data_IF_692124862092
#
_entry.id   IF_692124862092
#
_cell.length_a   1.000
_cell.length_b   1.000
_cell.length_c   1.000
_cell.angle_alpha   90.00
_cell.angle_beta   90.00
_cell.angle_gamma   90.00
#
_symmetry.space_group_name_H-M   'P 1'
#
loop_
_entity.id
_entity.type
_entity.pdbx_description
1 polymer ?
#
# COMPACT_ATOMS: atom_id res chain seq x y z
N UNK A 1 19.60 14.87 -52.42
CA UNK A 1 19.71 14.46 -50.85
C UNK A 1 18.99 14.50 -49.88
N UNK A 2 17.66 13.68 -49.45
CA UNK A 2 16.80 14.31 -48.48
C UNK A 2 17.27 13.56 -46.71
N UNK A 3 17.37 14.88 -45.65
CA UNK A 3 18.47 14.04 -44.30
C UNK A 3 16.93 13.19 -43.96
N UNK A 4 16.42 12.06 -43.48
CA UNK A 4 15.83 11.25 -42.84
C UNK A 4 16.28 12.07 -41.46
N UNK A 5 14.88 12.09 -40.82
CA UNK A 5 14.86 12.98 -39.24
C UNK A 5 14.82 11.31 -38.38
N UNK A 6 15.63 11.02 -38.06
CA UNK A 6 15.56 10.12 -37.14
C UNK A 6 14.57 11.04 -35.45
N UNK A 7 13.63 10.33 -35.96
CA UNK A 7 12.38 10.85 -34.39
C UNK A 7 12.89 9.48 -33.14
N UNK A 8 13.84 10.44 -32.71
CA UNK A 8 14.30 9.50 -31.54
C UNK A 8 12.42 9.27 -30.37
N UNK A 9 12.06 8.16 -30.34
CA UNK A 9 10.70 8.19 -29.02
C UNK A 9 11.77 8.07 -27.76
N UNK A 10 11.18 9.34 -27.13
CA UNK A 10 11.62 9.29 -25.63
C UNK A 10 10.75 8.19 -25.17
N UNK A 11 11.04 6.72 -24.66
CA UNK A 11 10.20 6.07 -23.80
C UNK A 11 10.27 6.82 -22.46
N UNK A 12 9.52 7.28 -22.14
CA UNK A 12 9.19 7.82 -20.25
C UNK A 12 9.41 6.57 -19.61
N UNK A 13 10.01 5.93 -19.22
CA UNK A 13 10.11 5.13 -18.02
C UNK A 13 9.50 5.50 -16.91
N UNK A 14 8.06 5.36 -16.91
CA UNK A 14 7.06 5.68 -15.21
C UNK A 14 7.72 5.07 -14.39
N UNK A 15 7.79 5.42 -13.00
CA UNK A 15 7.93 4.98 -11.99
C UNK A 15 7.06 3.49 -11.82
N UNK A 16 7.09 2.64 -11.25
CA UNK A 16 6.40 1.82 -11.19
C UNK A 16 5.47 2.71 -9.60
N UNK A 17 4.24 2.68 -9.76
CA UNK A 17 3.58 3.53 -8.99
C UNK A 17 2.90 2.10 -7.77
N UNK A 18 3.13 2.99 -6.57
CA UNK A 18 2.55 2.24 -5.25
C UNK A 18 1.34 1.60 -5.43
N UNK A 19 0.68 0.46 -4.94
CA UNK A 19 -0.22 0.15 -4.89
C UNK A 19 -2.00 1.02 -4.80
N UNK A 20 -2.74 1.79 -4.79
CA UNK A 20 -3.44 2.22 -4.22
C UNK A 20 -4.32 1.87 -3.45
N UNK A 21 -4.79 2.38 -2.21
CA UNK A 21 -5.91 1.65 -1.83
C UNK A 21 -7.58 2.65 -1.68
N UNK A 22 -8.48 2.40 -2.34
CA UNK A 22 -9.58 3.33 -2.97
C UNK A 22 -9.11 4.94 -3.50
N UNK A 23 -7.91 4.59 -4.56
CA UNK A 23 -7.56 5.96 -5.36
C UNK A 23 -7.01 6.34 -4.28
N UNK A 24 -6.31 6.39 -2.87
CA UNK A 24 -5.19 7.31 -2.08
C UNK A 24 -4.04 6.53 -2.66
N UNK A 25 -3.00 6.62 -3.20
CA UNK A 25 -1.45 6.07 -3.59
C UNK A 25 -0.94 6.91 -2.42
N UNK A 26 0.05 5.78 -1.78
CA UNK A 26 1.50 6.49 -1.12
C UNK A 26 2.18 6.69 -1.90
N UNK A 27 2.65 7.90 -1.46
CA UNK A 27 4.24 8.75 -2.01
C UNK A 27 3.30 9.69 -3.11
N UNK A 28 2.53 9.41 -3.25
CA UNK A 28 1.39 10.74 -4.31
C UNK A 28 0.66 11.51 -3.52
N UNK A 29 -0.47 10.89 -3.51
CA UNK A 29 -1.96 11.39 -2.68
C UNK A 29 -1.51 12.35 -2.00
N UNK A 30 -2.03 13.37 -1.46
CA UNK A 30 -2.04 14.18 -0.36
C UNK A 30 -3.32 14.11 0.93
N UNK A 31 -2.68 14.65 2.13
CA UNK A 31 -4.06 14.91 2.91
C UNK A 31 -5.08 14.88 2.47
N UNK A 32 -4.90 16.77 1.70
CA UNK A 32 -6.36 16.91 1.28
C UNK A 32 -7.46 15.89 0.77
N UNK A 33 -6.53 14.93 0.06
CA UNK A 33 -7.36 14.14 -1.08
C UNK A 33 -7.79 13.04 -0.01
N UNK A 34 -7.51 12.58 1.12
CA UNK A 34 -7.75 12.02 1.71
C UNK A 34 -8.95 12.11 2.55
N UNK A 35 -9.01 13.80 2.99
CA UNK A 35 -10.28 14.32 3.80
C UNK A 35 -11.79 14.44 2.67
N UNK A 36 -11.15 14.99 1.35
CA UNK A 36 -12.38 15.14 0.70
C UNK A 36 -12.87 13.58 0.43
N UNK A 37 -12.31 12.92 0.23
CA UNK A 37 -12.66 11.21 0.30
C UNK A 37 -13.56 10.71 1.17
N UNK A 38 -12.72 10.81 2.08
CA UNK A 38 -13.62 9.67 3.52
C UNK A 38 -14.04 11.09 4.38
N UNK A 39 -14.18 12.48 4.35
CA UNK A 39 -14.46 13.14 5.22
C UNK A 39 -13.82 13.82 6.46
N UNK A 40 -14.24 13.97 7.31
CA UNK A 40 -13.59 14.59 8.75
C UNK A 40 -13.34 12.77 9.73
N UNK A 41 -11.91 12.98 9.81
CA UNK A 41 -11.12 11.67 10.47
C UNK A 41 -11.53 11.94 12.45
N UNK A 42 -11.64 10.57 12.46
CA UNK A 42 -12.37 10.43 14.19
C UNK A 42 -11.11 10.67 15.06
N UNK A 43 -9.64 10.80 14.59
CA UNK A 43 -8.73 11.59 15.27
C UNK A 43 -7.51 11.77 14.23
N UNK A 44 -6.72 13.31 14.98
CA UNK A 44 -5.61 13.27 14.00
C UNK A 44 -4.36 13.08 15.08
N UNK A 45 -3.22 12.84 14.75
CA UNK A 45 -2.14 12.58 15.53
C UNK A 45 -0.99 13.47 15.11
N UNK A 46 -0.29 14.17 16.01
CA UNK A 46 1.20 14.85 15.33
C UNK A 46 2.22 13.99 16.05
N UNK A 47 3.08 13.16 14.82
CA UNK A 47 4.26 12.53 15.64
C UNK A 47 5.25 13.13 14.83
N UNK A 48 6.15 13.93 15.30
CA UNK A 48 7.60 14.26 14.95
C UNK A 48 7.26 15.10 13.87
N UNK A 49 7.68 14.34 12.05
CA UNK A 49 7.68 14.56 11.59
C UNK A 49 6.46 14.09 10.43
N UNK A 50 5.51 13.83 11.08
CA UNK A 50 4.11 12.91 11.02
C UNK A 50 3.11 13.38 11.44
N UNK A 51 1.93 13.36 10.45
CA UNK A 51 0.42 13.27 10.47
C UNK A 51 0.08 12.02 10.53
N UNK A 52 -0.64 11.44 11.83
CA UNK A 52 -1.96 10.10 11.78
C UNK A 52 -3.06 10.48 11.58
N UNK A 53 -3.58 10.16 10.57
CA UNK A 53 -5.07 10.57 10.52
C UNK A 53 -5.96 9.25 10.57
N UNK A 54 -6.51 8.92 11.42
CA UNK A 54 -7.21 7.50 11.60
C UNK A 54 -8.98 7.90 11.68
N UNK A 55 -9.50 6.94 10.98
CA UNK A 55 -10.79 6.96 10.77
C UNK A 55 -11.13 5.18 11.42
N UNK A 56 -12.19 5.28 12.11
CA UNK A 56 -12.80 4.31 13.43
C UNK A 56 -14.03 4.74 13.61
N UNK A 57 -14.21 3.53 14.45
CA UNK A 57 -16.30 3.87 14.85
C UNK A 57 -16.93 4.29 13.67
N UNK A 58 -17.42 5.46 14.43
CA UNK A 58 -18.77 5.92 13.49
C UNK A 58 -18.45 6.64 12.20
N UNK A 59 -16.87 6.87 12.41
CA UNK A 59 -16.29 7.63 10.57
C UNK A 59 -15.53 6.64 10.06
N UNK A 60 -15.40 5.07 10.44
CA UNK A 60 -15.26 4.18 9.76
C UNK A 60 -14.84 3.60 8.60
N UNK A 61 -14.19 3.89 7.49
CA UNK A 61 -14.08 3.96 6.33
C UNK A 61 -15.38 2.35 6.05
N UNK A 62 -15.79 2.42 4.87
CA UNK A 62 -16.65 1.24 4.45
C UNK A 62 -15.96 -0.04 4.33
N UNK A 63 -16.12 -1.31 4.65
CA UNK A 63 -15.15 -2.37 4.42
C UNK A 63 -14.06 -2.44 5.65
N UNK A 64 -14.18 -1.95 6.86
CA UNK A 64 -12.77 -1.98 7.32
C UNK A 64 -13.35 -1.20 9.07
N UNK A 65 -12.69 -2.01 9.91
CA UNK A 65 -12.76 -1.66 11.75
C UNK A 65 -12.43 -0.20 11.79
N UNK A 66 -11.05 -0.33 10.86
CA UNK A 66 -10.24 1.29 10.95
C UNK A 66 -9.22 1.28 9.82
N UNK A 67 -9.01 2.63 9.40
CA UNK A 67 -7.97 3.04 8.54
C UNK A 67 -6.97 4.11 9.04
N UNK A 68 -5.70 3.90 8.81
CA UNK A 68 -4.96 4.92 9.07
C UNK A 68 -4.11 6.23 8.17
N UNK A 69 -4.10 6.94 7.99
CA UNK A 69 -2.83 7.27 6.90
C UNK A 69 -1.75 8.35 7.78
N UNK A 70 -0.61 7.58 7.67
CA UNK A 70 0.68 8.14 8.23
C UNK A 70 1.17 9.73 6.35
N UNK A 71 1.11 11.06 7.00
CA UNK A 71 1.33 12.02 6.13
C UNK A 71 2.69 12.33 6.82
N UNK A 72 3.49 12.90 5.75
CA UNK A 72 4.64 13.80 5.74
C UNK A 72 3.71 14.85 6.21
N UNK A 73 4.52 15.61 7.72
CA UNK A 73 3.86 17.09 8.01
C UNK A 73 4.01 18.13 7.01
N UNK A 74 5.50 18.15 6.51
CA UNK A 74 5.70 19.22 5.38
C UNK A 74 5.65 19.08 4.09
N UNK A 75 5.29 17.62 3.69
CA UNK A 75 4.81 17.57 2.39
C UNK A 75 3.46 17.61 1.98
N UNK A 76 2.52 17.24 3.47
CA UNK A 76 1.26 16.81 2.73
C UNK A 76 1.09 15.13 2.49
N UNK A 77 2.33 14.75 1.82
CA UNK A 77 1.60 13.15 0.96
C UNK A 77 2.07 12.27 2.02
N UNK A 78 0.59 11.40 1.96
CA UNK A 78 0.43 10.15 2.43
C UNK A 78 1.64 9.26 2.04
N UNK A 79 2.41 8.51 2.77
CA UNK A 79 3.88 8.21 2.72
C UNK A 79 3.30 6.02 2.57
N UNK A 80 1.81 6.13 3.93
CA UNK A 80 1.58 4.83 4.72
C UNK A 80 -0.27 5.04 4.69
N UNK A 81 -0.42 3.40 4.31
CA UNK A 81 -1.68 3.40 4.69
C UNK A 81 -2.14 1.90 5.19
N UNK A 82 -2.48 2.00 6.34
CA UNK A 82 -2.23 0.96 7.81
C UNK A 82 -4.30 0.53 7.36
N UNK A 83 -4.96 -0.55 6.92
CA UNK A 83 -6.30 -1.14 6.96
C UNK A 83 -6.63 -1.82 7.67
N UNK A 84 -7.26 -1.86 8.55
CA UNK A 84 -7.79 -3.16 9.22
C UNK A 84 -9.26 -3.89 8.55
N UNK A 85 -8.65 -4.66 8.18
CA UNK A 85 -10.47 -4.95 7.17
C UNK A 85 -11.61 -5.09 8.29
N UNK A 86 -12.93 -5.28 8.17
CA UNK A 86 -14.23 -5.41 8.85
C UNK A 86 -14.49 -7.00 8.58
N UNK A 87 -14.81 -7.26 7.09
CA UNK A 87 -14.83 -8.87 7.02
C UNK A 87 -13.74 -9.59 6.96
N UNK A 88 -13.90 -10.86 7.91
CA UNK A 88 -12.49 -11.93 7.65
C UNK A 88 -11.92 -12.12 5.94
N UNK A 89 -11.13 -12.18 5.94
CA UNK A 89 -10.22 -12.61 4.44
C UNK A 89 -9.31 -13.46 4.94
N UNK A 90 -9.01 -14.13 4.03
CA UNK A 90 -8.62 -15.60 4.31
C UNK A 90 -7.14 -15.44 3.00
N UNK A 91 -6.06 -16.49 3.34
CA UNK A 91 -5.41 -16.41 1.99
C UNK A 91 -5.50 -16.74 0.90
N UNK A 92 -6.46 -17.71 0.63
CA UNK A 92 -6.94 -17.87 -0.47
C UNK A 92 -7.46 -16.47 -1.23
N UNK A 93 -8.50 -16.02 -0.73
CA UNK A 93 -8.66 -14.66 -1.17
C UNK A 93 -7.65 -13.98 -1.16
N UNK A 94 -6.58 -13.52 -0.38
CA UNK A 94 -5.63 -12.77 -0.47
C UNK A 94 -4.65 -13.73 -2.00
N UNK A 95 -4.37 -14.63 -1.81
CA UNK A 95 -3.68 -15.36 -3.34
C UNK A 95 -3.87 -14.83 -4.61
N UNK A 96 -5.34 -15.43 -5.06
CA UNK A 96 -6.29 -14.91 -6.35
C UNK A 96 -6.31 -13.24 -6.06
N UNK A 97 -6.67 -12.59 -5.17
CA UNK A 97 -6.20 -11.04 -5.18
C UNK A 97 -5.03 -10.60 -6.04
N UNK A 98 -3.79 -11.08 -5.24
CA UNK A 98 -2.82 -10.06 -5.61
C UNK A 98 -1.57 -11.05 -5.79
N UNK A 99 -2.01 -12.44 -6.37
CA UNK A 99 -0.46 -13.35 -6.89
C UNK A 99 -0.16 -14.16 -5.56
N UNK A 100 0.65 -15.56 -5.83
CA UNK A 100 0.85 -16.30 -5.31
C UNK A 100 2.53 -16.48 -4.74
N UNK A 101 2.96 -17.15 -3.77
CA UNK A 101 4.37 -17.17 -3.60
C UNK A 101 5.19 -17.11 -4.54
N UNK A 102 6.46 -16.08 -4.96
CA UNK A 102 7.72 -15.78 -5.59
C UNK A 102 8.09 -17.17 -5.60
N UNK A 103 8.54 -17.36 -7.06
CA UNK A 103 9.58 -18.60 -7.36
C UNK A 103 10.66 -18.74 -6.81
N UNK A 104 11.27 -19.70 -6.86
CA UNK A 104 13.18 -19.52 -6.63
C UNK A 104 13.45 -19.06 -7.74
N UNK A 105 14.53 -17.79 -8.12
CA UNK A 105 14.95 -17.41 -9.11
C UNK A 105 14.77 -16.02 -9.34
N UNK A 106 14.63 -14.89 -11.11
CA UNK A 106 14.26 -14.32 -11.03
C UNK A 106 13.13 -13.97 -10.90
N UNK A 107 12.59 -12.90 -10.45
CA UNK A 107 10.82 -12.71 -9.78
C UNK A 107 10.37 -12.54 -11.09
N UNK A 108 9.42 -13.06 -11.45
CA UNK A 108 8.24 -12.92 -12.28
C UNK A 108 7.96 -11.37 -12.70
N UNK A 109 6.87 -11.90 -13.88
CA UNK A 109 6.68 -10.14 -14.09
C UNK A 109 5.46 -10.07 -13.54
N UNK A 110 4.29 -10.80 -12.71
CA UNK A 110 3.11 -10.63 -12.29
C UNK A 110 3.75 -10.46 -10.84
N UNK A 111 2.65 -9.65 -9.70
CA UNK A 111 3.06 -9.59 -8.65
C UNK A 111 3.70 -11.23 -7.95
N UNK A 112 4.09 -11.01 -6.93
CA UNK A 112 4.43 -12.30 -5.63
C UNK A 112 4.57 -12.01 -4.68
N UNK A 113 4.16 -12.96 -3.61
CA UNK A 113 4.56 -12.46 -2.35
C UNK A 113 5.56 -13.20 -1.77
N UNK A 114 6.54 -12.58 -0.91
CA UNK A 114 7.84 -13.09 -0.04
C UNK A 114 7.19 -13.86 1.42
N UNK A 115 7.13 -14.75 1.73
CA UNK A 115 6.37 -14.85 3.23
C UNK A 115 8.00 -14.59 4.41
N UNK A 116 7.21 -14.03 4.99
CA UNK A 116 7.95 -12.63 6.25
C UNK A 116 7.14 -13.55 7.81
N UNK A 117 8.62 -13.12 8.87
CA UNK A 117 8.41 -13.19 10.19
C UNK A 117 8.68 -12.07 10.68
N UNK A 118 7.72 -11.31 11.74
CA UNK A 118 8.36 -10.83 12.53
C UNK A 118 9.02 -11.58 13.46
N UNK A 119 9.70 -10.08 14.53
CA UNK A 119 10.57 -10.76 15.90
C UNK A 119 9.43 -11.43 16.96
N UNK A 120 7.98 -10.92 16.61
CA UNK A 120 7.38 -11.35 17.16
C UNK A 120 6.58 -12.76 17.24
N UNK A 121 6.89 -12.93 15.86
CA UNK A 121 6.16 -13.82 15.42
C UNK A 121 5.13 -14.29 14.62
N UNK A 122 4.97 -13.04 13.92
CA UNK A 122 3.52 -12.66 13.20
C UNK A 122 4.06 -13.02 11.56
N UNK A 123 3.48 -13.90 11.33
CA UNK A 123 3.82 -14.16 9.26
C UNK A 123 2.85 -12.93 9.07
N UNK A 124 3.75 -12.36 7.55
CA UNK A 124 2.92 -11.48 6.55
C UNK A 124 3.74 -11.92 5.54
N UNK A 125 2.71 -11.78 4.57
CA UNK A 125 3.06 -11.46 2.86
C UNK A 125 3.69 -10.50 2.34
N UNK A 126 5.13 -9.89 1.63
CA UNK A 126 5.17 -8.55 1.64
C UNK A 126 5.30 -8.87 -0.31
N UNK A 127 4.71 -8.67 -0.65
CA UNK A 127 4.39 -7.87 -2.21
C UNK A 127 5.27 -6.83 -2.78
N UNK A 128 6.32 -6.66 -3.11
CA UNK A 128 7.63 -6.00 -3.50
C UNK A 128 7.18 -4.92 -4.63
N UNK A 129 6.70 -5.84 -5.33
CA UNK A 129 6.04 -4.60 -6.76
C UNK A 129 4.81 -4.13 -6.47
N UNK A 130 4.08 -3.70 -5.63
CA UNK A 130 2.93 -3.22 -4.87
C UNK A 130 3.17 -2.53 -3.79
N UNK A 131 4.20 -2.42 -3.09
CA UNK A 131 4.25 -1.42 -2.11
C UNK A 131 3.37 -2.31 -0.74
N UNK A 132 3.38 -3.66 -0.50
CA UNK A 132 2.11 -4.27 0.28
C UNK A 132 2.26 -5.51 0.98
N UNK A 133 2.40 -5.06 2.39
CA UNK A 133 2.56 -5.92 3.32
C UNK A 133 1.17 -6.63 3.76
N UNK A 134 0.72 -7.78 3.79
CA UNK A 134 -0.57 -8.59 4.28
C UNK A 134 0.07 -9.14 5.72
N UNK A 135 -0.38 -8.69 6.85
CA UNK A 135 -0.03 -9.20 8.05
C UNK A 135 -1.05 -9.89 8.61
N UNK A 136 -1.27 -11.09 8.76
CA UNK A 136 -2.05 -12.15 9.34
C UNK A 136 -2.05 -12.25 11.38
N UNK A 137 -4.02 -12.75 11.33
CA UNK A 137 -3.54 -12.89 12.76
C UNK A 137 -3.29 -14.14 13.26
N UNK A 138 -3.12 -14.42 14.32
CA UNK A 138 -2.35 -15.12 15.51
C UNK A 138 -2.26 -16.39 15.01
N UNK A 139 -3.73 -17.08 14.34
CA UNK A 139 -4.15 -18.34 13.88
C UNK A 139 -3.30 -18.25 12.10
N UNK A 140 -2.85 -17.54 11.86
CA UNK A 140 -1.78 -17.30 10.60
C UNK A 140 -2.89 -17.62 9.14
N UNK A 141 -4.42 -17.75 9.49
CA UNK A 141 -5.36 -18.31 8.48
C UNK A 141 -5.68 -16.75 7.68
N UNK A 142 -6.26 -15.86 8.69
CA UNK A 142 -6.63 -14.55 8.21
C UNK A 142 -6.53 -13.47 8.16
N UNK A 143 -6.71 -12.46 7.58
CA UNK A 143 -5.74 -11.20 7.75
C UNK A 143 -5.88 -10.24 9.03
N UNK A 144 -5.33 -9.68 9.36
CA UNK A 144 -5.07 -8.60 10.22
C UNK A 144 -5.34 -7.61 9.69
N UNK A 145 -4.13 -6.69 8.78
CA UNK A 145 -4.24 -5.37 7.95
C UNK A 145 -3.55 -5.72 7.14
N UNK A 146 -3.62 -4.15 5.94
CA UNK A 146 -2.89 -4.33 4.87
C UNK A 146 -2.66 -3.13 5.48
N UNK A 147 -0.82 -2.93 4.57
CA UNK A 147 -0.37 -2.08 4.51
C UNK A 147 0.24 -1.73 3.60
N UNK A 148 0.27 -0.45 3.02
CA UNK A 148 0.24 -0.04 1.50
C UNK A 148 1.39 1.16 2.16
N UNK A 149 2.34 0.87 1.42
CA UNK A 149 3.89 2.13 1.35
C UNK A 149 4.05 2.55 -0.33
N UNK A 150 4.71 3.29 -0.35
CA UNK A 150 5.28 3.62 -1.27
C UNK A 150 6.58 2.79 -1.60
N UNK A 151 6.90 2.26 -2.80
CA UNK A 151 8.06 1.87 -3.63
C UNK A 151 9.39 2.20 -3.47
N UNK A 152 9.87 1.55 -2.41
CA UNK A 152 11.21 2.09 -2.53
C UNK A 152 11.78 2.05 -3.78
N UNK A 153 12.28 2.94 -4.31
CA UNK A 153 13.54 2.92 -5.20
C UNK A 153 14.56 1.92 -5.51
N UNK A 154 14.69 0.87 -6.17
CA UNK A 154 15.72 -0.21 -6.63
C UNK A 154 17.04 0.99 -6.27
N UNK A 155 17.99 0.65 -5.36
CA UNK A 155 19.06 0.95 -5.10
C UNK A 155 20.14 0.42 -6.06
#
# INVERSE_FOLDING_TARGET
>A
MRPFAILAMLVAAFPAAAKPWQGIEPGVSKKEEVTQKFGEPSRVVNQADKEVIAYFGKEAIKGTTQAQFKVDAATKVVERIDVFPGPVIDKETIENSYGTACPNGPPPANPCYIKKMTEEFRTYYLYPKLGLAIFFNEDGKSVHSFIFTTLKAAK
#
